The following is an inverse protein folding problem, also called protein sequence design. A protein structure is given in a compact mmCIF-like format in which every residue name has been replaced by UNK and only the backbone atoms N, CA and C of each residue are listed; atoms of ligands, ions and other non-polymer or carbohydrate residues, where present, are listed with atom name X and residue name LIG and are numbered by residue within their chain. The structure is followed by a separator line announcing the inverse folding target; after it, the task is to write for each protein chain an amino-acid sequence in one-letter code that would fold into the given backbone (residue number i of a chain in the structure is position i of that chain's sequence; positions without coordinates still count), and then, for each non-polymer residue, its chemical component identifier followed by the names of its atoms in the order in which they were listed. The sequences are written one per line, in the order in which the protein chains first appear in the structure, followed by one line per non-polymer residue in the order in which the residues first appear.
data_IF_587966353498
#
_entry.id   IF_587966353498
#
_cell.length_a   1.000
_cell.length_b   1.000
_cell.length_c   1.000
_cell.angle_alpha   90.00
_cell.angle_beta   90.00
_cell.angle_gamma   90.00
#
_symmetry.space_group_name_H-M   'P 1'
#
loop_
_entity.id
_entity.type
_entity.pdbx_description
1 polymer ?
#
# COMPACT_ATOMS: atom_id res chain seq x y z
N UNK A 1 19.46 -18.58 -68.50
CA UNK A 1 18.99 -17.79 -68.30
C UNK A 1 18.27 -18.55 -66.69
N UNK A 2 19.06 -17.82 -65.28
CA UNK A 2 18.56 -17.70 -63.93
C UNK A 2 16.61 -17.44 -64.09
N UNK A 3 16.15 -17.94 -63.84
CA UNK A 3 15.29 -17.39 -62.71
C UNK A 3 15.11 -17.49 -61.40
N UNK A 4 15.34 -15.80 -61.49
CA UNK A 4 15.12 -15.51 -59.67
C UNK A 4 13.72 -15.54 -59.50
N UNK A 5 13.29 -17.02 -58.71
CA UNK A 5 12.26 -16.72 -57.68
C UNK A 5 12.11 -15.62 -56.75
N UNK A 6 11.41 -14.25 -56.62
CA UNK A 6 10.85 -13.62 -56.07
C UNK A 6 10.25 -14.04 -54.60
N UNK A 7 10.62 -14.68 -53.52
CA UNK A 7 10.00 -14.68 -52.15
C UNK A 7 9.41 -12.83 -51.58
N UNK A 8 8.29 -13.36 -51.76
CA UNK A 8 7.32 -12.24 -51.11
C UNK A 8 7.31 -12.95 -49.25
N UNK A 9 8.00 -11.99 -48.78
CA UNK A 9 7.73 -12.13 -47.30
C UNK A 9 6.54 -11.19 -46.83
N UNK A 10 5.77 -11.78 -46.69
CA UNK A 10 4.55 -11.22 -45.97
C UNK A 10 4.95 -11.02 -44.88
N UNK A 11 5.57 -9.59 -44.24
CA UNK A 11 5.58 -9.49 -42.58
C UNK A 11 4.06 -9.38 -42.65
N UNK A 12 3.52 -10.07 -41.55
CA UNK A 12 2.54 -9.66 -41.33
C UNK A 12 2.79 -8.87 -40.15
N UNK A 13 2.24 -7.30 -40.24
CA UNK A 13 2.42 -6.61 -39.14
C UNK A 13 1.50 -6.78 -38.47
N UNK A 14 1.44 -7.26 -37.06
CA UNK A 14 0.36 -7.52 -35.90
C UNK A 14 0.57 -6.19 -35.62
N UNK A 15 -0.51 -5.59 -36.53
CA UNK A 15 -1.62 -3.99 -36.08
C UNK A 15 -2.18 -4.29 -34.54
N UNK A 16 -1.29 -4.13 -33.92
CA UNK A 16 -2.47 -3.80 -32.48
C UNK A 16 -2.90 -2.74 -33.25
N UNK A 17 -4.55 -2.68 -33.13
CA UNK A 17 -4.82 -2.21 -33.08
C UNK A 17 -5.65 -1.65 -32.16
N UNK A 18 -5.82 -0.72 -31.27
CA UNK A 18 -6.27 0.13 -30.04
C UNK A 18 -8.04 -1.11 -30.15
N UNK A 19 -7.85 -2.42 -28.97
CA UNK A 19 -9.09 -2.67 -29.06
C UNK A 19 -10.08 -1.68 -28.39
N UNK A 20 -10.87 -1.34 -29.05
CA UNK A 20 -12.41 -1.02 -28.81
C UNK A 20 -12.55 -1.46 -27.79
N UNK A 21 -11.77 -2.22 -26.90
CA UNK A 21 -12.90 -2.82 -25.73
C UNK A 21 -13.78 -1.72 -24.71
N UNK A 22 -14.77 -2.20 -24.87
CA UNK A 22 -16.18 -1.00 -24.11
C UNK A 22 -15.95 -1.55 -22.85
N UNK A 23 -15.23 -0.45 -21.74
CA UNK A 23 -15.05 -0.53 -20.63
C UNK A 23 -16.34 -1.10 -20.09
N UNK A 24 -15.88 -2.28 -19.47
CA UNK A 24 -16.82 -2.78 -18.95
C UNK A 24 -17.15 -2.77 -17.17
N UNK A 25 -16.19 -1.51 -16.45
CA UNK A 25 -16.76 -1.26 -15.50
C UNK A 25 -15.69 -2.13 -14.15
N UNK A 26 -15.60 -1.27 -13.09
CA UNK A 26 -15.14 -1.70 -12.25
C UNK A 26 -15.40 -3.35 -11.72
N UNK A 27 -14.75 -4.60 -11.37
CA UNK A 27 -15.07 -6.06 -11.30
C UNK A 27 -14.52 -6.41 -9.52
N UNK A 28 -15.86 -6.83 -8.81
CA UNK A 28 -15.63 -7.22 -7.14
C UNK A 28 -15.71 -8.52 -7.19
N UNK A 29 -15.09 -9.43 -6.87
CA UNK A 29 -14.88 -10.62 -6.64
C UNK A 29 -15.05 -10.94 -4.71
N UNK A 30 -16.32 -11.02 -4.68
CA UNK A 30 -16.39 -10.94 -2.98
C UNK A 30 -16.87 -12.23 -2.71
N UNK A 31 -16.36 -12.55 -1.49
CA UNK A 31 -16.51 -14.11 -0.40
C UNK A 31 -17.00 -13.46 0.69
N UNK A 32 -17.73 -14.63 1.06
CA UNK A 32 -18.90 -14.47 2.24
C UNK A 32 -17.28 -14.08 3.89
N UNK A 33 -17.73 -13.31 4.38
CA UNK A 33 -17.16 -13.16 5.82
C UNK A 33 -16.08 -12.51 5.51
N UNK A 34 -15.20 -12.37 4.52
CA UNK A 34 -13.68 -11.76 4.49
C UNK A 34 -13.43 -10.43 4.92
N UNK A 35 -12.60 -9.98 5.37
CA UNK A 35 -12.27 -8.32 6.15
C UNK A 35 -11.07 -8.36 5.49
N UNK A 36 -10.35 -8.99 4.38
CA UNK A 36 -8.76 -8.81 3.68
C UNK A 36 -9.25 -7.98 2.82
N UNK A 37 -9.03 -7.48 1.91
CA UNK A 37 -9.52 -7.21 0.08
C UNK A 37 -7.76 -6.47 -0.56
N UNK A 38 -7.69 -7.29 -1.54
CA UNK A 38 -6.58 -6.78 -2.30
C UNK A 38 -7.30 -5.70 -3.40
N UNK A 39 -6.99 -4.42 -3.51
CA UNK A 39 -7.21 -3.25 -4.74
C UNK A 39 -6.34 -2.98 -5.81
N UNK A 40 -7.10 -3.35 -6.86
CA UNK A 40 -5.73 -3.07 -8.10
C UNK A 40 -6.27 -1.70 -9.05
N UNK A 41 -5.33 -0.94 -9.35
CA UNK A 41 -5.73 0.47 -9.52
C UNK A 41 -4.67 0.66 -11.43
N UNK A 42 -4.79 0.64 -12.32
CA UNK A 42 -4.58 0.08 -13.89
C UNK A 42 -3.57 1.43 -14.24
N UNK A 43 -2.96 1.53 -15.35
CA UNK A 43 -2.24 2.51 -16.10
C UNK A 43 -3.13 3.05 -16.89
N UNK A 44 -2.42 3.66 -17.54
CA UNK A 44 -2.75 4.93 -18.92
C UNK A 44 -3.18 4.02 -19.78
N UNK A 45 -2.49 3.11 -20.35
CA UNK A 45 -2.75 2.47 -21.68
C UNK A 45 -4.08 1.12 -21.15
N UNK A 46 -4.32 0.74 -20.48
CA UNK A 46 -5.09 -0.42 -19.95
C UNK A 46 -6.43 -0.10 -19.17
N UNK A 47 -6.99 -1.28 -18.87
CA UNK A 47 -8.26 -0.87 -18.29
C UNK A 47 -8.35 -1.93 -17.12
N UNK A 48 -9.35 -2.20 -16.40
CA UNK A 48 -9.64 -3.58 -15.22
C UNK A 48 -9.24 -4.56 -16.16
N UNK A 49 -9.05 -5.13 -16.93
CA UNK A 49 -8.88 -6.73 -17.91
C UNK A 49 -7.60 -7.04 -18.42
N UNK A 50 -7.48 -5.75 -18.96
CA UNK A 50 -5.95 -5.69 -20.03
C UNK A 50 -4.80 -5.28 -19.37
N UNK A 51 -4.99 -4.59 -18.41
CA UNK A 51 -3.79 -4.14 -17.87
C UNK A 51 -2.84 -5.42 -16.72
N UNK A 52 -3.49 -6.26 -16.46
CA UNK A 52 -3.12 -7.49 -15.54
C UNK A 52 -2.63 -8.91 -15.99
N UNK A 53 -3.18 -8.97 -16.97
CA UNK A 53 -3.02 -10.54 -17.65
C UNK A 53 -2.40 -10.43 -19.54
N UNK A 54 -2.31 -11.65 -19.78
CA UNK A 54 -2.47 -11.49 -21.46
C UNK A 54 -4.10 -12.24 -21.76
N UNK A 55 -4.62 -12.29 -20.46
CA UNK A 55 -6.11 -13.26 -20.92
C UNK A 55 -6.72 -12.33 -19.57
N UNK A 56 -8.27 -12.18 -19.69
CA UNK A 56 -8.78 -11.94 -18.84
C UNK A 56 -8.47 -12.11 -17.17
N UNK A 57 -8.25 -10.92 -16.47
CA UNK A 57 -7.80 -10.47 -15.05
C UNK A 57 -6.85 -11.77 -14.65
N UNK A 58 -5.93 -11.95 -15.34
CA UNK A 58 -5.11 -13.01 -14.78
C UNK A 58 -3.97 -12.69 -13.54
N UNK A 59 -3.83 -11.41 -13.47
CA UNK A 59 -3.65 -11.26 -11.63
C UNK A 59 -4.30 -11.58 -10.94
N UNK A 60 -5.42 -10.48 -10.67
CA UNK A 60 -6.84 -10.63 -9.91
C UNK A 60 -7.48 -11.92 -9.81
N UNK A 61 -7.21 -13.25 -10.67
CA UNK A 61 -7.90 -14.35 -10.56
C UNK A 61 -6.43 -15.49 -10.07
N UNK A 62 -5.13 -14.94 -10.10
CA UNK A 62 -3.80 -15.51 -9.55
C UNK A 62 -3.85 -15.40 -7.75
N UNK A 63 -4.34 -14.31 -7.19
CA UNK A 63 -4.65 -13.77 -6.39
C UNK A 63 -6.20 -14.43 -5.85
N UNK A 64 -7.05 -14.63 -6.45
CA UNK A 64 -8.64 -14.87 -5.89
C UNK A 64 -8.27 -16.21 -5.67
N UNK A 65 -7.65 -17.17 -6.81
CA UNK A 65 -7.34 -18.35 -6.69
C UNK A 65 -6.38 -19.38 -5.63
N UNK A 66 -5.20 -18.41 -5.40
CA UNK A 66 -3.72 -18.43 -4.42
C UNK A 66 -4.68 -18.65 -3.03
N UNK A 67 -4.25 -20.39 -2.55
CA UNK A 67 -4.71 -20.58 -0.55
C UNK A 67 -3.92 -19.74 -0.16
N UNK A 68 -2.96 -18.58 -0.11
CA UNK A 68 -2.76 -17.94 0.59
C UNK A 68 -2.79 -16.46 0.53
N UNK A 69 -4.34 -16.30 -0.28
CA UNK A 69 -5.07 -15.61 0.07
C UNK A 69 -6.89 -15.90 0.03
N UNK A 70 -7.01 -17.12 0.59
CA UNK A 70 -7.86 -17.58 0.52
C UNK A 70 -9.16 -16.53 1.68
N UNK A 71 -8.40 -15.82 2.81
CA UNK A 71 -8.88 -14.79 3.59
C UNK A 71 -9.09 -13.32 2.69
N UNK A 72 -8.82 -13.56 1.72
CA UNK A 72 -8.72 -12.19 1.14
C UNK A 72 -10.41 -11.62 -0.46
N UNK A 73 -10.91 -10.92 -0.33
CA UNK A 73 -11.16 -10.20 -1.37
C UNK A 73 -10.44 -9.93 -1.81
N UNK A 74 -10.69 -9.39 -3.46
CA UNK A 74 -10.10 -8.75 -4.72
C UNK A 74 -11.01 -7.76 -5.47
N UNK A 75 -10.84 -6.69 -5.47
CA UNK A 75 -11.27 -5.72 -6.61
C UNK A 75 -10.76 -4.61 -7.65
N UNK A 76 -10.99 -4.91 -8.54
CA UNK A 76 -10.37 -4.40 -9.63
C UNK A 76 -11.06 -3.32 -10.20
N UNK A 77 -10.40 -1.65 -9.55
CA UNK A 77 -10.90 -0.16 -10.55
C UNK A 77 -10.62 -0.43 -11.51
N UNK A 78 -11.81 0.23 -12.23
CA UNK A 78 -11.91 0.68 -13.49
C UNK A 78 -12.48 2.09 -13.82
N UNK A 79 -11.55 3.20 -14.49
CA UNK A 79 -11.88 3.95 -14.98
C UNK A 79 -10.74 4.52 -16.49
N UNK A 80 -11.70 5.81 -16.61
CA UNK A 80 -11.47 6.56 -17.98
C UNK A 80 -9.85 6.50 -17.83
N UNK A 81 -9.02 6.42 -18.55
CA UNK A 81 -7.55 7.16 -18.23
C UNK A 81 -7.50 8.57 -18.73
N UNK A 82 -7.31 9.29 -17.66
CA UNK A 82 -7.63 10.52 -18.02
C UNK A 82 -7.25 11.57 -19.19
N UNK A 83 -5.64 10.82 -19.47
CA UNK A 83 -5.08 11.10 -21.08
C UNK A 83 -5.33 10.53 -22.06
N UNK A 84 -6.20 9.35 -21.74
CA UNK A 84 -6.84 8.54 -23.34
C UNK A 84 -8.19 9.10 -23.95
N UNK A 85 -8.97 9.64 -22.14
CA UNK A 85 -10.29 9.76 -23.07
C UNK A 85 -10.77 11.39 -22.40
N UNK A 86 -9.87 12.60 -22.63
CA UNK A 86 -10.24 14.05 -22.37
C UNK A 86 -11.40 14.10 -21.37
N UNK A 87 -12.19 12.88 -20.54
CA UNK A 87 -13.12 13.23 -19.63
C UNK A 87 -12.88 13.42 -18.23
N UNK A 88 -11.59 13.26 -17.88
CA UNK A 88 -11.67 13.68 -16.70
C UNK A 88 -9.87 13.34 -16.31
N UNK A 89 -9.23 14.36 -15.11
CA UNK A 89 -8.32 14.80 -14.82
C UNK A 89 -7.95 13.83 -13.41
N UNK A 90 -6.47 13.74 -13.19
CA UNK A 90 -6.37 13.10 -12.26
C UNK A 90 -7.12 13.18 -10.77
N UNK A 91 -7.60 14.03 -10.47
CA UNK A 91 -8.00 14.22 -9.46
C UNK A 91 -9.22 13.96 -9.59
N UNK A 92 -10.24 14.17 -10.20
CA UNK A 92 -11.46 13.84 -10.35
C UNK A 92 -11.51 12.36 -10.71
N UNK A 93 -11.34 11.56 -11.37
CA UNK A 93 -10.96 10.41 -11.10
C UNK A 93 -10.62 9.79 -9.64
N UNK A 94 -9.45 10.52 -8.55
CA UNK A 94 -8.92 10.05 -7.70
C UNK A 94 -9.95 10.15 -6.19
N UNK A 95 -11.17 11.22 -6.70
CA UNK A 95 -12.29 12.01 -5.87
C UNK A 95 -13.22 10.66 -6.23
N UNK A 96 -13.87 10.51 -7.71
CA UNK A 96 -14.37 9.35 -8.24
C UNK A 96 -14.39 8.08 -7.54
N UNK A 97 -12.88 7.55 -7.07
CA UNK A 97 -13.02 6.30 -7.33
C UNK A 97 -12.58 5.71 -5.67
N UNK A 98 -12.05 7.16 -5.07
CA UNK A 98 -12.79 7.43 -3.51
C UNK A 98 -14.11 6.75 -3.26
N UNK A 99 -14.89 7.78 -3.74
CA UNK A 99 -15.99 7.60 -3.72
C UNK A 99 -16.58 6.06 -4.00
N UNK A 100 -16.35 5.59 -4.75
CA UNK A 100 -16.95 4.43 -5.38
C UNK A 100 -16.41 3.35 -4.23
N UNK A 101 -14.89 3.18 -3.43
CA UNK A 101 -14.67 2.51 -2.26
C UNK A 101 -15.76 2.95 -1.09
N UNK A 102 -16.06 4.15 -1.32
CA UNK A 102 -16.88 4.33 0.07
C UNK A 102 -18.39 3.96 -0.01
N UNK A 103 -19.10 3.93 -1.29
CA UNK A 103 -20.17 3.61 -1.64
C UNK A 103 -20.52 1.81 -1.85
N UNK A 104 -19.01 1.94 -2.03
CA UNK A 104 -19.38 -0.24 -2.03
C UNK A 104 -18.96 -0.77 -0.80
N UNK A 105 -18.78 0.25 0.08
CA UNK A 105 -18.52 -0.48 1.64
C UNK A 105 -17.15 -0.69 2.04
N UNK A 106 -16.06 -0.89 1.12
CA UNK A 106 -14.84 -1.36 1.29
C UNK A 106 -14.27 -0.88 2.55
N UNK A 107 -14.04 0.65 3.04
CA UNK A 107 -13.77 0.98 4.13
C UNK A 107 -14.39 1.31 4.99
N UNK A 108 -15.98 0.62 5.24
CA UNK A 108 -16.96 0.04 6.37
C UNK A 108 -16.30 -1.51 6.55
N UNK A 109 -16.53 -2.85 5.36
CA UNK A 109 -16.52 -3.49 5.75
C UNK A 109 -15.26 -4.67 5.95
N UNK A 110 -14.18 -3.96 5.27
CA UNK A 110 -13.08 -4.71 5.31
C UNK A 110 -12.12 -3.91 6.86
N UNK A 111 -11.27 -4.74 7.32
CA UNK A 111 -10.26 -4.58 8.23
C UNK A 111 -9.32 -4.19 7.64
N UNK A 112 -8.47 -4.85 6.32
CA UNK A 112 -7.06 -4.68 5.83
C UNK A 112 -7.11 -4.64 4.40
N UNK A 113 -7.06 -3.16 3.85
CA UNK A 113 -6.73 -3.08 2.38
C UNK A 113 -5.69 -3.25 2.17
N UNK A 114 -5.06 -3.52 0.74
CA UNK A 114 -3.97 -3.85 0.19
C UNK A 114 -3.85 -3.37 -1.18
N UNK A 115 -3.19 -2.48 -1.44
CA UNK A 115 -2.99 -1.97 -2.98
C UNK A 115 -2.12 -2.54 -3.67
N UNK A 116 -2.20 -3.01 -4.91
CA UNK A 116 -1.37 -2.96 -6.07
C UNK A 116 -2.05 -1.83 -7.58
N UNK A 117 -0.87 -0.86 -7.65
CA UNK A 117 -1.35 -0.31 -8.27
C UNK A 117 0.21 -0.12 -9.66
N UNK A 118 -0.47 0.39 -10.88
CA UNK A 118 0.56 0.19 -11.77
C UNK A 118 0.58 1.68 -12.57
N UNK A 119 1.57 2.48 -12.55
CA UNK A 119 1.85 3.40 -13.61
C UNK A 119 0.96 4.53 -12.93
N UNK A 120 0.34 5.23 -13.44
CA UNK A 120 -0.64 6.48 -13.16
C UNK A 120 -1.86 5.73 -12.35
N UNK A 121 -2.03 4.84 -12.12
CA UNK A 121 -2.78 4.03 -11.39
C UNK A 121 -2.02 4.16 -10.08
N UNK A 122 -0.65 4.47 -9.69
CA UNK A 122 0.11 4.33 -8.50
C UNK A 122 -0.38 6.11 -8.29
N UNK A 123 -0.80 6.96 -8.71
CA UNK A 123 -0.40 8.02 -8.61
C UNK A 123 -2.06 8.13 -7.85
N UNK A 124 -3.08 8.05 -9.00
CA UNK A 124 -4.51 8.00 -7.85
C UNK A 124 -4.28 7.06 -6.88
N UNK A 125 -3.82 6.04 -6.73
CA UNK A 125 -3.97 5.60 -5.40
C UNK A 125 -3.37 6.32 -4.10
N UNK A 126 -2.20 6.83 -4.45
CA UNK A 126 -1.26 7.79 -3.56
C UNK A 126 -2.39 9.12 -3.43
N UNK A 127 -3.23 9.70 -4.32
CA UNK A 127 -4.00 10.41 -3.98
C UNK A 127 -4.93 10.02 -3.11
N UNK A 128 -5.66 9.28 -3.58
CA UNK A 128 -6.90 8.88 -2.78
C UNK A 128 -6.12 8.82 -1.45
N UNK A 129 -5.04 8.24 -0.97
CA UNK A 129 -5.02 8.26 0.79
C UNK A 129 -4.26 9.13 1.22
N UNK A 130 -3.93 10.36 0.31
CA UNK A 130 -4.03 11.81 0.80
C UNK A 130 -4.98 12.13 1.43
N UNK A 131 -6.28 11.94 0.27
CA UNK A 131 -7.66 12.25 0.95
C UNK A 131 -8.25 11.55 2.16
N UNK A 132 -7.74 10.43 1.93
CA UNK A 132 -8.71 9.43 2.63
C UNK A 132 -7.76 10.25 4.30
N UNK A 133 -6.64 10.33 4.31
CA UNK A 133 -5.82 10.69 5.63
C UNK A 133 -6.72 12.26 6.04
N UNK A 134 -6.65 12.75 4.90
CA UNK A 134 -7.34 14.26 5.46
C UNK A 134 -9.09 14.26 5.88
N UNK A 135 -9.78 13.76 5.99
CA UNK A 135 -10.85 13.05 6.08
C UNK A 135 -11.49 12.83 7.03
N UNK A 136 -10.65 10.92 6.92
CA UNK A 136 -11.11 9.97 7.86
C UNK A 136 -9.52 9.09 8.10
N UNK A 137 -8.89 9.70 9.18
CA UNK A 137 -8.37 8.63 9.99
C UNK A 137 -8.29 7.36 10.20
N UNK A 138 -9.41 7.04 10.72
CA UNK A 138 -9.69 5.37 10.64
C UNK A 138 -9.81 4.75 9.11
N UNK A 139 -10.04 5.31 7.94
CA UNK A 139 -10.60 4.80 6.92
C UNK A 139 -8.85 4.70 6.45
N UNK A 140 -8.04 5.60 6.81
CA UNK A 140 -6.76 5.90 5.70
C UNK A 140 -5.92 4.72 7.02
N UNK A 141 -6.21 3.97 8.12
CA UNK A 141 -5.34 3.52 9.23
C UNK A 141 -5.91 2.01 8.94
N UNK A 142 -6.83 1.43 7.49
CA UNK A 142 -7.29 0.43 7.31
C UNK A 142 -5.98 0.04 5.94
N UNK A 143 -5.90 1.10 5.24
CA UNK A 143 -4.61 0.44 4.39
C UNK A 143 -3.41 0.34 4.94
N UNK A 144 -2.72 -1.39 4.80
CA UNK A 144 -2.10 -2.13 5.33
C UNK A 144 -0.52 -2.12 4.20
N UNK A 145 -0.93 -2.34 3.20
CA UNK A 145 0.11 -2.31 2.00
C UNK A 145 -0.38 -1.37 0.58
N UNK A 146 0.97 -0.07 -0.35
CA UNK A 146 0.40 -0.36 -1.26
C UNK A 146 1.87 -0.57 -1.97
N UNK A 147 1.01 -1.27 -3.38
CA UNK A 147 2.73 -1.93 -3.96
C UNK A 147 2.26 -1.08 -5.13
N UNK A 148 3.70 -0.02 -5.58
CA UNK A 148 4.08 0.79 -6.93
C UNK A 148 4.48 0.17 -7.66
N UNK A 149 4.05 -0.12 -8.87
CA UNK A 149 4.67 -0.83 -9.87
C UNK A 149 5.16 0.11 -11.39
N UNK A 150 6.39 0.34 -11.37
CA UNK A 150 6.12 1.12 -12.37
C UNK A 150 5.93 2.88 -12.25
N UNK A 151 5.41 3.35 -11.34
CA UNK A 151 5.08 4.49 -10.79
C UNK A 151 5.77 5.96 -10.61
N UNK A 152 5.74 6.89 -11.68
CA UNK A 152 6.55 7.89 -11.83
C UNK A 152 5.98 9.04 -10.76
N UNK A 153 6.66 8.62 -9.60
CA UNK A 153 5.80 9.42 -8.53
C UNK A 153 7.04 10.12 -7.66
N UNK A 154 8.22 10.96 -8.43
CA UNK A 154 9.12 11.39 -8.06
C UNK A 154 9.22 12.94 -9.28
N UNK A 155 8.35 13.70 -8.64
CA UNK A 155 8.32 14.83 -9.39
C UNK A 155 8.51 14.98 -10.73
N UNK A 156 7.40 13.60 -11.27
CA UNK A 156 7.95 13.39 -12.62
C UNK A 156 7.55 14.49 -13.70
N UNK A 157 7.93 14.72 -14.25
CA UNK A 157 7.75 15.88 -15.94
C UNK A 157 6.74 15.14 -16.82
N UNK A 158 6.01 15.69 -16.77
CA UNK A 158 4.78 15.57 -17.91
C UNK A 158 5.25 14.81 -19.09
N UNK A 159 6.93 15.44 -19.23
CA UNK A 159 7.77 14.86 -19.98
C UNK A 159 7.85 13.13 -20.37
N UNK A 160 8.19 12.38 -18.86
CA UNK A 160 7.56 11.56 -18.83
C UNK A 160 6.16 10.47 -19.41
N UNK A 161 5.12 11.14 -18.67
CA UNK A 161 3.73 10.87 -18.93
C UNK A 161 3.25 10.89 -20.29
N UNK A 162 3.82 11.98 -21.08
CA UNK A 162 3.77 12.73 -22.47
C UNK A 162 4.30 11.83 -23.48
N UNK A 163 5.45 11.18 -23.25
CA UNK A 163 6.20 10.09 -23.75
C UNK A 163 5.64 9.05 -23.69
N UNK A 164 5.13 8.65 -22.91
CA UNK A 164 3.99 7.49 -22.85
C UNK A 164 2.89 8.12 -23.70
N UNK A 165 2.17 8.93 -23.55
CA UNK A 165 1.01 9.46 -24.30
C UNK A 165 1.28 9.66 -25.55
N UNK A 166 2.69 10.20 -26.58
CA UNK A 166 3.45 10.27 -27.62
C UNK A 166 2.82 8.87 -28.46
N UNK A 167 2.53 7.44 -27.67
CA UNK A 167 2.53 6.51 -28.24
C UNK A 167 0.94 6.69 -29.42
N UNK A 168 0.32 7.71 -29.03
CA UNK A 168 -0.87 8.27 -29.82
C UNK A 168 -0.80 9.49 -30.20
N UNK A 169 -1.21 9.72 -31.69
CA UNK A 169 -0.83 11.12 -31.99
C UNK A 169 -1.57 11.85 -31.67
N UNK A 170 -3.00 11.64 -31.12
CA UNK A 170 -4.04 12.37 -31.07
C UNK A 170 -3.72 13.39 -29.50
N UNK A 171 -3.13 12.61 -28.77
CA UNK A 171 -2.56 13.34 -27.24
C UNK A 171 -1.57 14.05 -26.90
N UNK A 172 -0.36 14.17 -27.85
CA UNK A 172 0.72 15.27 -28.39
C UNK A 172 0.55 16.48 -27.60
N UNK A 173 -0.28 17.37 -27.47
CA UNK A 173 -1.24 18.60 -26.84
C UNK A 173 -1.37 18.88 -25.93
N UNK A 174 -1.27 18.01 -24.90
CA UNK A 174 -1.71 18.04 -23.29
C UNK A 174 -1.12 19.04 -22.75
N UNK A 175 -1.44 20.29 -22.64
CA UNK A 175 -0.56 21.44 -22.08
C UNK A 175 -0.53 20.60 -20.57
N UNK A 176 1.52 21.08 -20.32
CA UNK A 176 2.34 20.69 -19.90
C UNK A 176 2.52 21.23 -18.55
N UNK A 177 2.03 22.84 -18.62
CA UNK A 177 2.77 23.69 -17.74
C UNK A 177 1.92 23.26 -16.00
N UNK A 178 0.37 22.83 -16.51
CA UNK A 178 -0.45 23.35 -15.19
C UNK A 178 -0.53 21.84 -14.24
N UNK A 179 -0.11 21.13 -15.54
CA UNK A 179 -0.22 19.18 -15.04
C UNK A 179 1.13 19.43 -14.08
N UNK A 180 2.36 19.90 -14.66
CA UNK A 180 3.22 20.11 -13.77
C UNK A 180 3.49 20.14 -12.32
N UNK A 181 2.53 21.56 -12.48
CA UNK A 181 2.19 21.79 -11.48
C UNK A 181 1.76 20.85 -10.16
N UNK A 182 0.43 20.44 -10.47
CA UNK A 182 -0.53 19.64 -10.12
C UNK A 182 0.11 18.40 -9.54
N UNK A 183 1.00 17.42 -10.66
CA UNK A 183 1.73 16.25 -9.88
C UNK A 183 2.80 16.55 -8.97
N UNK A 184 3.67 17.74 -9.15
CA UNK A 184 4.58 18.13 -8.25
C UNK A 184 3.44 18.51 -6.90
N UNK A 185 2.12 18.93 -6.31
CA UNK A 185 1.82 19.04 -5.45
C UNK A 185 0.92 17.61 -4.75
N UNK A 186 0.43 17.04 -5.95
CA UNK A 186 0.27 15.35 -5.15
C UNK A 186 1.75 14.77 -4.55
N UNK A 187 2.76 14.90 -5.21
CA UNK A 187 4.19 13.93 -4.72
C UNK A 187 4.64 14.68 -3.34
N UNK A 188 4.42 16.35 -3.34
CA UNK A 188 4.89 16.92 -1.89
C UNK A 188 3.60 16.54 -0.56
N UNK A 189 2.36 16.26 -1.47
CA UNK A 189 1.45 15.72 -0.59
C UNK A 189 1.71 14.33 -0.26
N UNK A 190 1.79 13.84 -0.75
CA UNK A 190 2.09 12.48 -0.66
C UNK A 190 3.56 12.06 0.68
N UNK A 191 4.34 12.59 -0.05
CA UNK A 191 5.75 12.85 0.82
C UNK A 191 5.28 13.60 2.24
N UNK A 192 4.61 14.50 2.35
CA UNK A 192 4.29 15.08 3.34
C UNK A 192 3.95 13.42 4.18
N UNK A 193 2.60 13.08 3.91
CA UNK A 193 1.96 12.16 4.49
C UNK A 193 2.85 10.93 4.95
N UNK A 194 3.99 10.53 4.16
CA UNK A 194 4.49 9.31 4.15
C UNK A 194 5.66 9.44 4.95
N UNK A 195 6.36 10.83 5.25
CA UNK A 195 7.27 11.26 6.39
C UNK A 195 6.19 11.40 7.64
N UNK A 196 5.08 11.86 7.34
CA UNK A 196 4.49 12.13 9.08
C UNK A 196 4.63 10.63 9.63
N UNK A 197 3.89 9.25 8.71
CA UNK A 197 3.69 8.58 9.23
C UNK A 197 4.96 7.37 9.88
N UNK A 198 6.13 7.93 9.29
CA UNK A 198 7.27 7.32 10.13
C UNK A 198 7.64 7.93 11.39
N UNK A 199 7.50 9.27 10.68
CA UNK A 199 8.11 10.52 12.33
C UNK A 199 6.76 10.12 13.53
N UNK A 200 5.50 9.82 12.85
CA UNK A 200 4.96 9.05 14.44
C UNK A 200 5.03 7.97 14.60
N UNK A 201 6.17 7.18 14.36
CA UNK A 201 6.31 5.44 14.90
C UNK A 201 5.16 4.72 14.05
N UNK A 202 4.33 4.86 12.86
CA UNK A 202 3.30 4.53 12.33
C UNK A 202 4.06 3.10 11.42
N UNK A 203 4.24 1.79 11.24
CA UNK A 203 4.24 0.63 10.34
C UNK A 203 4.13 0.51 9.10
N UNK A 204 2.70 1.04 8.91
CA UNK A 204 1.48 1.09 7.92
C UNK A 204 1.14 2.74 7.39
N UNK A 205 0.57 2.27 6.35
CA UNK A 205 0.73 1.48 5.29
C UNK A 205 2.25 1.20 4.94
N UNK A 206 2.63 -0.03 4.60
CA UNK A 206 3.73 -0.45 4.24
C UNK A 206 3.52 0.02 2.37
N UNK A 207 5.13 0.94 2.13
CA UNK A 207 4.69 1.21 0.49
C UNK A 207 6.14 0.82 -0.06
N UNK A 208 5.36 0.13 -0.80
CA UNK A 208 6.59 -0.93 -2.06
C UNK A 208 6.77 -0.16 -3.17
N UNK A 209 8.07 -0.26 -3.73
CA UNK A 209 8.04 0.34 -5.41
C UNK A 209 9.06 -0.97 -5.86
N UNK A 210 8.21 -1.11 -7.40
CA UNK A 210 9.41 -1.88 -7.95
C UNK A 210 9.25 -1.32 -9.51
N UNK A 211 9.85 -1.67 -10.02
CA UNK A 211 10.70 -0.90 -11.49
C UNK A 211 11.10 -1.28 -12.42
N UNK A 212 10.63 -1.48 -13.72
CA UNK A 212 11.04 -1.77 -14.92
C UNK A 212 12.83 -1.73 -15.18
N UNK A 213 13.60 -2.71 -15.67
CA UNK A 213 15.04 -2.25 -16.58
C UNK A 213 14.84 -2.60 -17.68
N UNK A 214 13.71 -3.29 -18.67
CA UNK A 214 13.99 -3.39 -19.90
C UNK A 214 13.31 -2.07 -20.92
N UNK A 215 13.51 -1.65 -21.85
CA UNK A 215 12.98 -0.17 -22.30
C UNK A 215 11.75 -1.01 -23.26
N UNK A 216 10.97 -0.15 -23.72
CA UNK A 216 9.90 -0.14 -24.86
C UNK A 216 9.85 0.44 -25.74
N UNK A 217 9.71 0.05 -27.24
CA UNK A 217 9.66 1.28 -28.39
C UNK A 217 9.03 2.72 -28.17
N UNK A 218 7.83 2.88 -27.49
CA UNK A 218 7.38 3.63 -27.38
C UNK A 218 7.12 4.29 -25.67
N UNK A 219 7.68 3.48 -24.53
CA UNK A 219 7.70 3.90 -23.60
C UNK A 219 8.93 3.81 -22.60
N UNK A 220 9.41 5.19 -22.68
CA UNK A 220 10.82 4.85 -22.06
C UNK A 220 10.74 4.31 -20.67
N UNK A 221 12.10 3.89 -19.95
CA UNK A 221 12.31 3.17 -18.76
C UNK A 221 11.55 4.25 -17.89
N UNK A 222 11.43 3.86 -17.16
CA UNK A 222 10.71 5.07 -15.13
C UNK A 222 12.05 4.63 -14.78
N UNK A 223 13.09 6.07 -15.26
CA UNK A 223 14.51 5.69 -14.35
C UNK A 223 14.12 5.49 -12.81
N UNK A 224 15.53 4.97 -11.91
CA UNK A 224 15.00 4.80 -10.28
C UNK A 224 14.64 5.79 -9.84
N UNK A 225 14.92 7.60 -10.33
CA UNK A 225 15.15 8.75 -9.74
C UNK A 225 13.90 9.25 -10.27
N UNK A 226 12.71 8.74 -10.71
CA UNK A 226 10.91 8.98 -10.86
C UNK A 226 10.62 7.85 -10.39
N UNK A 227 11.30 6.88 -10.29
CA UNK A 227 10.61 5.69 -9.31
C UNK A 227 10.94 6.60 -7.38
N UNK A 228 11.55 7.30 -7.39
CA UNK A 228 12.22 7.77 -5.95
C UNK A 228 10.68 8.49 -5.08
N UNK A 229 10.12 7.57 -4.47
CA UNK A 229 8.81 8.32 -4.02
C UNK A 229 9.31 8.60 -2.37
N UNK A 230 8.57 8.45 -1.67
CA UNK A 230 8.46 7.53 -0.44
C UNK A 230 8.15 6.33 -0.43
N UNK A 231 8.92 5.59 -0.04
CA UNK A 231 8.74 4.02 0.34
C UNK A 231 9.33 3.65 1.18
N UNK A 232 9.31 2.39 1.74
CA UNK A 232 9.80 1.78 2.87
C UNK A 232 10.97 0.81 2.21
N UNK A 233 11.94 0.18 2.87
CA UNK A 233 13.01 -0.68 2.09
C UNK A 233 14.01 0.47 1.34
N UNK A 234 14.12 -0.80 0.08
CA UNK A 234 14.75 -0.03 -1.17
C UNK A 234 13.80 -0.83 -2.27
N UNK A 235 14.21 0.24 -3.16
CA UNK A 235 13.01 -0.12 -4.52
C UNK A 235 13.62 -1.06 -5.23
N UNK A 236 12.97 -2.32 -5.58
CA UNK A 236 13.21 -3.40 -6.77
C UNK A 236 12.87 -3.52 -7.83
N UNK A 237 14.11 -3.76 -8.56
CA UNK A 237 14.32 -3.34 -9.95
C UNK A 237 13.91 -5.55 -10.83
N UNK A 238 12.87 -4.96 -11.49
CA UNK A 238 12.55 -6.39 -12.20
C UNK A 238 13.15 -6.27 -13.72
N UNK A 239 13.54 -7.26 -14.39
CA UNK A 239 13.92 -7.75 -15.70
C UNK A 239 12.64 -7.76 -16.48
N UNK A 240 11.73 -6.49 -16.74
CA UNK A 240 10.75 -6.20 -17.38
C UNK A 240 10.40 -5.00 -17.85
N UNK A 241 9.31 -5.26 -19.15
CA UNK A 241 9.29 -4.03 -19.97
C UNK A 241 8.09 -3.38 -19.24
N UNK A 242 7.85 -1.94 -19.20
CA UNK A 242 7.10 -1.12 -18.12
C UNK A 242 5.29 -1.60 -18.49
N UNK A 243 4.79 -2.62 -19.49
CA UNK A 243 3.31 -3.14 -19.73
C UNK A 243 3.93 -4.47 -19.06
N UNK A 244 4.78 -5.45 -19.16
CA UNK A 244 4.83 -6.53 -18.22
C UNK A 244 5.10 -6.29 -17.41
N UNK A 245 5.62 -5.31 -16.23
CA UNK A 245 5.46 -4.97 -14.71
C UNK A 245 4.26 -5.37 -14.41
N UNK A 246 2.84 -5.27 -14.69
CA UNK A 246 1.32 -5.61 -14.50
C UNK A 246 1.01 -6.76 -15.10
N UNK A 247 1.71 -7.69 -15.04
CA UNK A 247 1.67 -8.90 -16.09
C UNK A 247 2.38 -10.25 -15.37
N UNK A 248 2.53 -10.86 -14.23
CA UNK A 248 2.91 -12.02 -13.68
C UNK A 248 2.63 -13.23 -14.36
N UNK A 249 3.01 -14.02 -14.81
CA UNK A 249 3.23 -15.38 -15.77
C UNK A 249 2.40 -16.87 -15.13
N UNK A 250 2.58 -16.16 -13.75
CA UNK A 250 2.09 -17.38 -12.60
C UNK A 250 2.32 -17.44 -11.42
N UNK A 251 2.68 -18.17 -10.30
CA UNK A 251 2.90 -18.25 -8.93
C UNK A 251 4.46 -18.11 -9.03
N UNK A 252 5.28 -18.78 -9.61
CA UNK A 252 6.29 -18.61 -9.22
C UNK A 252 7.14 -17.50 -10.24
N UNK A 253 6.48 -16.60 -10.64
CA UNK A 253 6.87 -15.79 -11.44
C UNK A 253 7.59 -14.76 -10.13
N UNK A 254 8.85 -14.43 -10.32
CA UNK A 254 9.35 -13.53 -9.62
C UNK A 254 8.09 -11.87 -9.12
N UNK A 255 7.85 -11.49 -9.93
CA UNK A 255 6.90 -10.44 -9.30
C UNK A 255 5.92 -10.72 -8.48
N UNK A 256 5.03 -11.69 -8.97
CA UNK A 256 4.18 -12.44 -8.01
C UNK A 256 4.53 -12.84 -6.87
N UNK A 257 5.26 -13.58 -6.40
CA UNK A 257 6.29 -13.73 -5.39
C UNK A 257 6.92 -12.51 -4.19
N UNK A 258 7.12 -11.64 -4.99
CA UNK A 258 7.66 -10.37 -4.25
C UNK A 258 6.53 -9.49 -3.83
N UNK A 259 5.60 -9.62 -4.47
CA UNK A 259 4.09 -8.99 -4.53
C UNK A 259 3.44 -9.55 -3.08
N UNK A 260 3.71 -11.27 -3.31
CA UNK A 260 3.18 -11.90 -2.12
C UNK A 260 3.54 -11.47 -0.98
N UNK A 261 4.89 -11.52 -0.42
CA UNK A 261 5.85 -11.24 0.45
C UNK A 261 5.14 -9.75 1.03
N UNK A 262 5.50 -8.70 0.06
CA UNK A 262 4.95 -7.67 0.56
C UNK A 262 3.60 -7.65 1.24
N UNK A 263 2.63 -8.17 0.68
CA UNK A 263 1.31 -8.46 1.27
C UNK A 263 1.49 -9.26 2.57
N UNK A 264 1.82 -10.40 2.98
CA UNK A 264 1.86 -11.11 4.20
C UNK A 264 2.71 -10.71 4.52
N UNK A 265 3.74 -9.68 4.72
CA UNK A 265 4.43 -8.75 5.72
C UNK A 265 3.84 -7.64 6.08
N UNK A 266 2.84 -7.06 5.55
CA UNK A 266 1.80 -6.20 5.80
C UNK A 266 0.71 -6.60 6.87
N UNK A 267 0.32 -8.12 6.50
CA UNK A 267 -1.23 -8.31 7.49
C UNK A 267 -0.36 -8.47 8.63
N UNK A 268 0.57 -9.36 8.56
CA UNK A 268 1.61 -9.71 9.96
C UNK A 268 2.89 -8.91 9.94
N UNK A 269 3.24 -7.52 10.16
CA UNK A 269 3.78 -6.87 10.21
C UNK A 269 5.07 -7.63 11.34
N UNK A 270 6.02 -7.76 11.03
CA UNK A 270 7.12 -7.91 11.72
C UNK A 270 7.37 -7.58 12.47
N UNK A 271 6.67 -7.98 13.68
CA UNK A 271 7.00 -7.30 15.49
C UNK A 271 8.09 -6.77 16.05
N UNK A 272 8.24 -5.29 16.30
CA UNK A 272 9.28 -5.08 16.99
C UNK A 272 8.76 -5.68 18.58
N UNK A 273 9.53 -6.72 18.77
CA UNK A 273 9.97 -7.61 19.61
C UNK A 273 10.41 -6.80 21.45
N UNK A 274 9.82 -6.07 21.75
CA UNK A 274 10.20 -5.03 23.29
C UNK A 274 10.25 -6.39 23.88
N UNK A 275 11.66 -6.84 24.14
CA UNK A 275 12.62 -7.64 24.74
C UNK A 275 13.16 -6.93 25.76
N UNK A 276 13.04 -6.76 27.35
CA UNK A 276 13.13 -6.30 28.24
C UNK A 276 13.60 -6.91 29.25
N UNK A 277 15.13 -7.09 29.62
CA UNK A 277 15.78 -7.61 31.10
C UNK A 277 15.16 -7.14 32.15
N UNK A 278 14.46 -7.50 33.61
CA UNK A 278 13.42 -6.42 34.18
C UNK A 278 14.49 -6.56 35.48
N UNK A 279 15.11 -6.05 36.04
CA UNK A 279 15.47 -6.19 37.49
C UNK A 279 14.95 -5.94 38.65
N UNK A 280 15.39 -6.88 39.36
CA UNK A 280 14.20 -7.14 40.70
C UNK A 280 14.53 -6.13 41.61
N UNK A 281 13.05 -6.17 42.13
CA UNK A 281 12.88 -5.33 43.14
C UNK A 281 12.16 -3.56 43.07
N UNK A 282 12.67 -3.85 41.14
CA UNK A 282 11.31 -2.19 40.71
C UNK A 282 10.22 -2.11 41.28
N UNK A 283 9.41 -1.17 41.44
CA UNK A 283 8.06 -0.95 41.93
C UNK A 283 7.35 -0.78 39.94
N UNK A 284 6.24 -1.43 40.19
CA UNK A 284 5.43 -1.50 39.24
C UNK A 284 5.70 -0.34 38.52
N UNK A 285 5.32 0.64 39.15
CA UNK A 285 5.28 2.02 38.51
C UNK A 285 6.49 2.67 37.32
N UNK A 286 7.61 2.30 38.82
CA UNK A 286 9.30 2.87 37.97
C UNK A 286 9.51 2.08 37.01
N UNK A 287 8.79 0.94 36.32
CA UNK A 287 9.25 0.26 35.69
C UNK A 287 8.61 0.31 34.33
N UNK A 288 6.67 0.87 34.20
CA UNK A 288 6.18 1.25 33.46
C UNK A 288 6.97 2.68 33.31
N UNK A 289 7.03 3.64 34.23
CA UNK A 289 7.75 4.98 34.02
C UNK A 289 8.95 4.58 32.73
N UNK A 290 9.69 4.03 33.49
CA UNK A 290 10.88 3.89 32.85
C UNK A 290 10.38 3.35 31.22
N UNK A 291 9.78 2.18 30.84
CA UNK A 291 9.51 1.68 29.49
C UNK A 291 9.19 3.28 28.77
N UNK A 292 8.08 3.60 29.51
CA UNK A 292 7.30 4.70 28.73
C UNK A 292 8.63 5.97 28.23
N UNK A 293 9.00 6.46 29.31
CA UNK A 293 10.57 7.65 28.43
C UNK A 293 11.35 7.34 28.05
N UNK A 294 11.86 5.44 27.68
CA UNK A 294 12.19 5.23 26.79
C UNK A 294 11.88 5.16 25.46
N UNK A 295 10.84 5.49 25.18
CA UNK A 295 9.74 5.50 23.94
C UNK A 295 9.53 6.65 23.78
N UNK A 296 9.51 7.85 24.53
CA UNK A 296 8.98 9.15 24.31
C UNK A 296 8.01 9.24 24.30
N UNK A 297 6.71 8.50 25.18
CA UNK A 297 5.46 8.89 25.78
C UNK A 297 5.73 9.32 27.17
N UNK A 298 5.17 10.07 28.18
CA UNK A 298 4.71 9.52 29.62
C UNK A 298 3.46 9.02 29.81
N UNK A 299 3.43 7.92 30.68
CA UNK A 299 2.14 7.49 31.76
C UNK A 299 1.14 8.55 31.84
N UNK A 300 -0.14 8.56 31.75
CA UNK A 300 -1.34 9.35 32.65
C UNK A 300 -2.01 8.30 33.17
N UNK A 301 -1.94 8.84 34.25
CA UNK A 301 -2.66 8.12 35.61
C UNK A 301 -2.71 6.90 35.74
N UNK A 302 -1.77 5.95 36.20
CA UNK A 302 -1.60 4.82 36.64
C UNK A 302 -3.36 4.81 37.91
N UNK A 303 -4.94 4.60 37.63
CA UNK A 303 -5.53 4.44 38.39
C UNK A 303 -5.47 2.99 38.77
N UNK A 304 -4.67 2.20 39.38
CA UNK A 304 -4.44 0.91 39.91
C UNK A 304 -3.39 1.18 41.30
N UNK A 305 -3.72 1.32 42.22
CA UNK A 305 -3.05 1.86 43.66
C UNK A 305 -2.98 0.26 44.22
N UNK A 306 -3.85 -0.71 43.58
CA UNK A 306 -3.50 -2.51 44.30
C UNK A 306 -2.17 -2.50 43.75
N UNK A 307 -1.40 -2.05 42.75
CA UNK A 307 -0.16 -2.86 42.39
C UNK A 307 0.45 -1.85 41.91
N UNK A 308 0.30 -0.59 42.07
CA UNK A 308 1.92 0.71 41.20
C UNK A 308 2.75 0.11 42.40
N UNK A 309 2.74 -0.38 43.66
CA UNK A 309 3.96 0.13 44.47
C UNK A 309 4.37 -1.70 44.58
N UNK A 310 3.73 -2.52 43.78
CA UNK A 310 4.22 -3.99 44.17
C UNK A 310 5.36 -4.11 43.19
N UNK A 311 6.41 -4.98 43.88
CA UNK A 311 8.03 -5.09 43.80
C UNK A 311 7.73 -6.39 42.40
N UNK A 312 8.43 -6.19 40.99
CA UNK A 312 8.76 -7.06 40.13
C UNK A 312 9.54 -8.16 40.52
N UNK A 313 9.11 -9.17 40.15
CA UNK A 313 10.04 -10.69 40.30
C UNK A 313 10.75 -10.32 39.17
N UNK A 314 12.05 -10.63 38.89
CA UNK A 314 13.52 -10.65 37.55
C UNK A 314 12.84 -12.20 36.92
N UNK A 315 13.84 -11.16 35.28
CA UNK A 315 13.47 -12.50 34.59
C UNK A 315 13.24 -11.61 32.92
N UNK A 316 13.35 -12.47 32.08
CA UNK A 316 12.92 -11.59 30.80
C UNK A 316 11.13 -11.60 30.85
N UNK A 317 11.21 -11.01 29.79
CA UNK A 317 9.84 -10.66 29.47
C UNK A 317 9.80 -9.89 28.23
N UNK A 318 9.09 -10.78 27.27
CA UNK A 318 8.75 -10.05 25.68
C UNK A 318 7.56 -10.26 25.21
N UNK A 319 7.22 -8.72 24.97
CA UNK A 319 6.29 -8.81 24.21
C UNK A 319 6.11 -8.02 22.70
N UNK A 320 5.00 -8.07 22.14
CA UNK A 320 4.58 -7.69 21.19
C UNK A 320 3.92 -6.22 20.36
N UNK A 321 4.40 -5.39 21.73
CA UNK A 321 3.60 -4.24 21.99
C UNK A 321 4.32 -3.23 22.97
N UNK A 322 4.61 -2.54 23.54
CA UNK A 322 4.39 -1.62 24.61
C UNK A 322 3.35 -2.04 25.28
N UNK A 323 1.95 -1.62 24.66
CA UNK A 323 0.85 -2.13 25.74
C UNK A 323 0.67 -3.76 26.34
N UNK A 324 1.21 -4.71 25.79
CA UNK A 324 1.14 -5.53 25.71
C UNK A 324 2.27 -6.36 26.95
N UNK A 325 3.52 -5.65 26.64
CA UNK A 325 4.19 -5.69 27.22
C UNK A 325 4.08 -5.40 29.23
N UNK A 326 3.53 -4.03 29.02
CA UNK A 326 3.02 -3.31 30.44
C UNK A 326 1.70 -4.01 31.08
N UNK A 327 0.74 -4.67 29.94
CA UNK A 327 0.05 -6.11 30.54
C UNK A 327 0.18 -7.36 31.39
N UNK A 328 1.53 -7.72 30.17
CA UNK A 328 1.93 -8.92 30.58
C UNK A 328 3.36 -8.86 32.33
N UNK A 329 3.62 -7.36 32.30
CA UNK A 329 3.98 -6.77 33.44
C UNK A 329 3.33 -6.84 34.64
N UNK A 330 2.26 -6.31 34.49
CA UNK A 330 1.27 -6.28 35.62
C UNK A 330 0.51 -7.76 35.74
N UNK A 331 0.21 -8.58 35.10
CA UNK A 331 0.02 -9.46 35.14
C UNK A 331 0.61 -10.66 36.02
N UNK A 332 2.46 -10.62 35.71
CA UNK A 332 3.61 -11.39 36.52
C UNK A 332 3.55 -10.65 38.06
N UNK A 333 3.00 -9.58 38.47
CA UNK A 333 2.72 -9.10 39.71
C UNK A 333 1.41 -9.53 40.79
N UNK A 334 0.41 -9.80 40.30
CA UNK A 334 -0.77 -10.23 40.35
C UNK A 334 -1.63 -11.47 40.15
N UNK A 335 -0.42 -12.56 39.56
CA UNK A 335 -1.36 -13.69 39.20
C UNK A 335 -2.20 -13.58 38.58
N UNK A 336 -2.41 -14.58 37.47
CA UNK A 336 -3.34 -14.19 36.20
C UNK A 336 -4.13 -14.18 36.46
N UNK A 337 -5.27 -13.85 37.11
CA UNK A 337 -6.51 -14.13 37.35
C UNK A 337 -7.45 -13.07 38.05
N UNK A 338 -6.58 -12.06 38.54
CA UNK A 338 -7.00 -11.09 39.52
C UNK A 338 -7.34 -9.38 38.89
N UNK A 339 -6.98 -9.06 38.31
CA UNK A 339 -6.73 -7.24 37.72
C UNK A 339 -6.78 -7.44 36.14
N UNK A 340 -7.72 -6.70 35.01
CA UNK A 340 -7.35 -6.70 33.48
C UNK A 340 -6.90 -4.99 33.50
N UNK A 341 -5.74 -5.45 33.20
CA UNK A 341 -4.81 -4.09 32.78
C UNK A 341 -5.45 -3.22 31.68
N UNK A 342 -5.73 -2.15 31.35
CA UNK A 342 -6.73 -1.23 30.15
C UNK A 342 -5.39 -0.26 29.79
N UNK A 343 -5.01 -0.23 28.75
CA UNK A 343 -4.00 0.66 28.38
C UNK A 343 -4.41 1.12 26.71
N UNK A 344 -4.35 2.43 26.93
CA UNK A 344 -4.78 3.12 25.70
C UNK A 344 -3.65 4.06 25.24
N UNK A 345 -3.17 3.86 23.79
CA UNK A 345 -2.36 4.98 23.54
C UNK A 345 -2.94 6.39 23.23
N UNK A 346 -3.01 7.52 23.53
CA UNK A 346 -2.79 8.50 23.05
C UNK A 346 -1.86 9.64 22.51
N UNK A 347 -1.59 9.24 20.98
CA UNK A 347 -0.45 9.75 19.74
C UNK A 347 -0.51 11.85 19.60
N UNK A 348 -1.87 11.85 20.09
CA UNK A 348 -1.92 13.57 20.06
C UNK A 348 -1.07 14.41 21.01
N UNK A 349 -1.15 13.88 22.35
CA UNK A 349 -0.75 13.90 23.93
C UNK A 349 0.38 13.24 23.94
N UNK A 350 1.01 12.26 23.39
CA UNK A 350 2.29 11.47 23.63
C UNK A 350 2.03 10.62 25.03
N UNK A 351 0.72 10.22 25.41
CA UNK A 351 0.27 10.05 26.70
C UNK A 351 0.17 8.23 26.33
N UNK A 352 0.16 7.61 27.51
CA UNK A 352 -0.48 6.48 27.60
C UNK A 352 -1.67 6.23 29.12
N UNK A 353 -2.93 6.00 28.57
CA UNK A 353 -3.54 6.21 29.83
C UNK A 353 -3.72 4.40 30.24
N UNK A 354 -3.87 4.46 31.60
CA UNK A 354 -3.19 3.02 32.26
C UNK A 354 -4.44 2.87 33.47
N UNK A 355 -5.34 1.80 33.18
CA UNK A 355 -6.41 1.54 33.93
C UNK A 355 -6.54 0.58 34.09
N UNK A 356 -7.04 -0.43 35.50
CA UNK A 356 -7.12 -1.49 36.35
C UNK A 356 -8.55 -1.82 36.64
N UNK A 357 -9.47 -2.81 36.04
CA UNK A 357 -11.24 -3.44 36.35
C UNK A 357 -11.02 -4.24 37.31
N UNK A 358 -10.89 -4.33 38.79
CA UNK A 358 -10.96 -5.22 39.73
C UNK A 358 -12.29 -6.19 39.58
N UNK A 359 -12.30 -7.27 38.77
CA UNK A 359 -13.23 -8.41 38.56
C UNK A 359 -13.27 -9.18 40.41
#
# INVERSE_FOLDING_TARGET
MMKTSIVVLCLAIASCMPSTATHQGSFFQKKAGKRKIVIFYHGIFGDARTTWGKTDKAWPMLISSDPQFEDFDVFVVDYDSPYLSKTSNIEEVSVAKKQELQTKGILRDYDQVHIIAHSMGGIIAQRICVLLRAETTPDYSKIKSITLLSTPSHGATIAYLTSWLSSNPQLKDLKSSDMNTLLQAYYNSWKLLADSRVKSGLLQPRINVLYETKPMITIKIVERTYTLTAFDGLPIALDRNHIDMAKPDGYEDRLYETVRSFIQEAVEPPEEEVGMFIVEGMSFDDAVNGILRGTGFAPRYISCDTIKNKKIVAGELKARSIERFIALLGQRLIGSNRIQLKIQKNQEQSLYDISCDEN
#
